data_IF_985157009928
#
_entry.id   IF_985157009928
#
_cell.length_a   1.000
_cell.length_b   1.000
_cell.length_c   1.000
_cell.angle_alpha   90.00
_cell.angle_beta   90.00
_cell.angle_gamma   90.00
#
_symmetry.space_group_name_H-M   'P 1'
#
loop_
_entity.id
_entity.type
_entity.pdbx_description
1 polymer ?
#
# COMPACT_ATOMS: atom_id res chain seq x y z
N UNK A 1 -21.21 -61.46 8.56
CA UNK A 1 -22.43 -59.92 8.68
C UNK A 1 -21.39 -58.92 9.44
N UNK A 2 -21.21 -57.71 9.03
CA UNK A 2 -20.62 -56.48 9.53
C UNK A 2 -20.11 -55.89 8.33
N UNK A 3 -20.87 -55.82 7.24
CA UNK A 3 -20.65 -54.93 6.17
C UNK A 3 -21.25 -53.55 6.79
N UNK A 4 -21.45 -53.07 7.27
CA UNK A 4 -22.11 -52.13 7.99
C UNK A 4 -20.67 -51.56 9.26
N UNK A 5 -20.38 -52.31 9.41
CA UNK A 5 -18.98 -51.73 10.74
C UNK A 5 -17.54 -51.07 9.99
N UNK A 6 -17.34 -51.55 8.72
CA UNK A 6 -16.18 -51.28 7.72
C UNK A 6 -16.52 -49.78 7.05
N UNK A 7 -18.02 -49.72 6.87
CA UNK A 7 -18.46 -48.70 5.98
C UNK A 7 -19.13 -47.57 6.83
N UNK A 8 -19.16 -47.36 8.11
CA UNK A 8 -19.08 -46.18 8.94
C UNK A 8 -17.42 -45.76 9.43
N UNK A 9 -16.42 -46.15 9.41
CA UNK A 9 -14.91 -45.82 9.18
C UNK A 9 -14.49 -45.23 8.24
N UNK A 10 -15.38 -45.61 7.17
CA UNK A 10 -14.67 -45.17 5.59
C UNK A 10 -15.43 -43.71 4.99
N UNK A 11 -17.02 -43.95 5.93
CA UNK A 11 -17.74 -42.99 5.12
C UNK A 11 -17.29 -41.37 6.61
N UNK A 12 -16.68 -41.72 7.65
CA UNK A 12 -16.22 -40.63 8.74
C UNK A 12 -14.77 -40.36 7.83
N UNK A 13 -14.35 -41.29 7.10
CA UNK A 13 -12.91 -40.70 6.52
C UNK A 13 -12.87 -39.46 5.49
N UNK A 14 -14.22 -39.99 4.77
CA UNK A 14 -14.82 -39.16 3.49
C UNK A 14 -14.76 -37.96 3.96
N UNK A 15 -15.93 -37.94 4.77
CA UNK A 15 -16.85 -36.67 5.46
C UNK A 15 -15.16 -36.04 5.96
N UNK A 16 -14.21 -36.38 6.86
CA UNK A 16 -13.28 -35.42 7.24
C UNK A 16 -12.07 -34.96 5.97
N UNK A 17 -12.06 -36.15 4.85
CA UNK A 17 -11.38 -35.21 3.58
C UNK A 17 -12.18 -34.08 2.99
N UNK A 18 -13.06 -33.97 2.64
CA UNK A 18 -14.42 -33.19 2.56
C UNK A 18 -13.77 -31.97 3.59
N UNK A 19 -14.46 -32.07 4.99
CA UNK A 19 -14.34 -30.94 5.64
C UNK A 19 -12.62 -30.10 5.46
N UNK A 20 -11.52 -30.96 5.35
CA UNK A 20 -10.15 -30.49 4.68
C UNK A 20 -10.24 -29.50 3.49
N UNK A 21 -10.44 -30.31 2.94
CA UNK A 21 -10.51 -29.98 1.09
C UNK A 21 -11.46 -28.48 1.07
N UNK A 22 -12.77 -28.67 1.62
CA UNK A 22 -13.49 -27.14 1.79
C UNK A 22 -12.97 -26.37 2.58
N UNK A 23 -12.22 -26.63 4.06
CA UNK A 23 -11.56 -25.18 4.46
C UNK A 23 -10.47 -25.03 3.78
N UNK A 24 -9.88 -26.07 3.06
CA UNK A 24 -8.85 -25.75 1.90
C UNK A 24 -9.15 -24.58 1.03
N UNK A 25 -10.14 -24.92 0.45
CA UNK A 25 -10.79 -24.06 -0.45
C UNK A 25 -11.05 -22.79 0.25
N UNK A 26 -12.05 -22.77 1.30
CA UNK A 26 -12.69 -21.75 1.72
C UNK A 26 -11.11 -21.01 2.06
N UNK A 27 -10.16 -21.33 3.27
CA UNK A 27 -9.37 -19.81 3.20
C UNK A 27 -8.49 -19.85 1.88
N UNK A 28 -8.37 -20.46 1.00
CA UNK A 28 -7.48 -19.80 -0.65
C UNK A 28 -8.83 -18.73 -1.18
N UNK A 29 -10.05 -19.16 -0.82
CA UNK A 29 -11.07 -18.29 -1.09
C UNK A 29 -10.72 -17.19 -0.11
N UNK A 30 -10.86 -17.23 1.07
CA UNK A 30 -10.41 -16.17 1.74
C UNK A 30 -9.06 -15.46 1.59
N UNK A 31 -8.37 -16.13 0.84
CA UNK A 31 -6.97 -15.35 0.79
C UNK A 31 -7.19 -14.13 -0.85
N UNK A 32 -8.39 -15.29 -1.70
CA UNK A 32 -8.69 -14.29 -2.61
C UNK A 32 -9.31 -13.39 -2.56
N UNK A 33 -10.76 -13.45 -1.67
CA UNK A 33 -11.28 -12.39 -1.07
C UNK A 33 -10.71 -11.67 -0.37
N UNK A 34 -9.56 -11.85 0.60
CA UNK A 34 -8.80 -10.90 1.00
C UNK A 34 -8.08 -10.03 0.20
N UNK A 35 -6.90 -10.69 -0.82
CA UNK A 35 -6.59 -9.92 -2.05
C UNK A 35 -7.80 -9.50 -3.19
N UNK A 36 -8.82 -9.75 -3.42
CA UNK A 36 -9.77 -9.01 -3.93
C UNK A 36 -10.89 -7.94 -3.45
N UNK A 37 -10.52 -7.58 -2.35
CA UNK A 37 -10.83 -6.67 -1.35
C UNK A 37 -9.74 -5.62 -1.27
N UNK A 38 -8.76 -6.00 -0.89
CA UNK A 38 -7.60 -4.52 -1.47
C UNK A 38 -7.52 -4.18 -2.54
N UNK A 39 -7.75 -5.08 -3.58
CA UNK A 39 -7.77 -5.38 -4.97
C UNK A 39 -9.18 -4.18 -5.60
N UNK A 40 -10.36 -4.83 -4.66
CA UNK A 40 -11.67 -3.97 -4.85
C UNK A 40 -12.23 -2.96 -4.30
N UNK A 41 -12.04 -2.57 -3.08
CA UNK A 41 -11.91 -1.48 -2.30
C UNK A 41 -10.68 -0.51 -3.37
N UNK A 42 -10.84 0.10 -4.62
CA UNK A 42 -11.05 1.34 -4.89
C UNK A 42 -11.71 1.98 -4.38
N UNK A 43 -11.27 2.98 -3.55
CA UNK A 43 -12.48 3.95 -3.20
C UNK A 43 -12.49 4.51 -4.33
N UNK A 44 -13.54 4.84 -5.08
CA UNK A 44 -14.06 5.88 -6.03
C UNK A 44 -14.04 7.06 -5.40
N UNK A 45 -12.87 7.67 -5.24
CA UNK A 45 -11.80 8.30 -4.71
C UNK A 45 -12.69 9.11 -6.27
N UNK A 46 -13.92 9.52 -6.68
CA UNK A 46 -13.72 10.23 -7.79
C UNK A 46 -12.54 11.10 -7.96
N UNK A 47 -11.65 10.59 -8.71
CA UNK A 47 -9.98 11.01 -9.12
C UNK A 47 -10.95 12.18 -10.10
N UNK A 48 -11.53 13.23 -9.64
CA UNK A 48 -11.56 14.47 -9.93
C UNK A 48 -10.48 14.45 -9.87
N UNK A 49 -9.49 14.83 -11.14
CA UNK A 49 -8.04 15.18 -11.34
C UNK A 49 -8.03 17.01 -10.83
N UNK A 50 -7.61 16.65 -9.45
CA UNK A 50 -6.90 18.10 -8.76
C UNK A 50 -5.97 18.07 -9.45
N UNK A 51 -5.63 17.58 -10.77
CA UNK A 51 -4.88 18.93 -11.45
C UNK A 51 -5.59 19.86 -11.03
N UNK A 52 -4.86 20.71 -10.59
CA UNK A 52 -5.05 22.11 -10.96
C UNK A 52 -5.52 22.73 -12.20
N UNK A 53 -6.74 22.80 -12.34
CA UNK A 53 -6.89 22.89 -13.50
C UNK A 53 -6.26 24.51 -14.57
N UNK A 54 -5.61 24.80 -13.95
CA UNK A 54 -4.04 25.90 -14.15
C UNK A 54 -2.81 24.83 -14.49
N UNK A 55 -2.67 24.68 -15.85
CA UNK A 55 -1.33 25.03 -16.15
C UNK A 55 -1.22 26.63 -15.57
N UNK A 56 -0.55 26.71 -14.20
CA UNK A 56 -0.47 27.59 -12.98
C UNK A 56 1.05 28.00 -14.29
N UNK A 57 0.70 29.33 -14.48
CA UNK A 57 1.64 29.71 -15.34
C UNK A 57 2.91 30.46 -14.07
N UNK A 58 3.35 28.94 -13.50
CA UNK A 58 4.25 29.63 -12.32
C UNK A 58 5.96 30.65 -12.67
N UNK A 59 4.70 32.15 -12.50
CA UNK A 59 5.38 33.44 -12.73
C UNK A 59 6.93 33.20 -12.22
N UNK A 60 8.20 33.43 -13.24
CA UNK A 60 9.28 32.98 -12.80
C UNK A 60 9.79 33.76 -11.77
N UNK A 61 9.47 34.92 -11.54
CA UNK A 61 9.92 35.43 -10.15
C UNK A 61 9.62 35.07 -9.13
N UNK A 62 8.03 34.09 -8.49
CA UNK A 62 7.79 33.18 -7.57
C UNK A 62 9.15 32.08 -7.14
N UNK A 63 9.64 31.49 -8.36
CA UNK A 63 10.40 30.16 -8.31
C UNK A 63 11.65 30.90 -8.45
N UNK A 64 11.86 31.73 -8.38
CA UNK A 64 13.19 33.03 -8.03
C UNK A 64 13.55 33.04 -6.69
N UNK A 65 12.56 33.67 -5.93
CA UNK A 65 12.13 34.34 -4.64
C UNK A 65 12.34 32.56 -3.36
N UNK A 66 11.84 31.91 -3.97
CA UNK A 66 11.91 30.41 -3.07
C UNK A 66 13.29 29.79 -3.49
N UNK A 67 13.81 30.52 -4.53
CA UNK A 67 15.05 29.35 -4.35
C UNK A 67 16.29 30.32 -3.64
N UNK A 68 16.45 31.97 -3.38
CA UNK A 68 17.04 33.10 -2.99
C UNK A 68 16.41 32.49 -1.31
N UNK A 69 15.19 32.43 -1.42
CA UNK A 69 14.77 32.25 0.12
C UNK A 69 15.91 31.82 1.25
N UNK A 70 15.90 31.89 2.58
CA UNK A 70 16.73 31.01 3.47
C UNK A 70 16.13 28.99 3.49
N UNK A 71 16.64 28.70 3.27
CA UNK A 71 16.42 26.90 3.15
C UNK A 71 17.07 26.84 4.42
N UNK A 72 15.89 25.42 5.41
CA UNK A 72 17.15 24.93 6.23
C UNK A 72 16.74 23.44 5.80
N UNK A 73 17.95 22.99 6.21
CA UNK A 73 18.12 21.14 6.00
C UNK A 73 17.75 20.27 7.57
N UNK A 74 16.85 19.36 6.76
CA UNK A 74 16.07 18.13 7.15
C UNK A 74 17.01 17.19 7.24
N UNK A 75 17.49 16.38 8.00
CA UNK A 75 17.82 14.96 7.78
C UNK A 75 17.23 14.24 8.02
N UNK A 76 17.29 12.97 7.15
CA UNK A 76 16.26 11.70 7.50
C UNK A 76 17.17 10.71 7.03
N UNK A 77 16.93 9.59 7.90
CA UNK A 77 17.76 8.18 8.20
C UNK A 77 16.10 7.26 7.68
N UNK A 78 16.97 7.01 6.38
CA UNK A 78 15.66 5.90 5.90
C UNK A 78 15.61 4.65 6.25
N UNK A 79 14.71 3.52 5.85
CA UNK A 79 14.82 2.34 6.68
C UNK A 79 15.63 1.36 5.82
N UNK A 80 16.27 1.94 4.77
CA UNK A 80 17.69 1.27 4.29
C UNK A 80 18.85 1.17 4.84
N UNK A 81 18.57 2.48 5.74
CA UNK A 81 19.84 3.11 6.61
C UNK A 81 20.74 4.60 6.07
N UNK A 82 20.12 4.52 4.71
CA UNK A 82 20.93 5.86 3.67
C UNK A 82 20.58 7.21 4.68
N UNK A 83 21.03 7.69 4.69
CA UNK A 83 20.90 9.18 5.24
C UNK A 83 20.62 10.49 4.26
N UNK A 84 19.43 10.80 3.85
CA UNK A 84 19.14 11.98 2.82
C UNK A 84 19.06 13.37 3.82
N UNK A 85 19.53 14.20 2.78
CA UNK A 85 19.03 15.63 3.40
C UNK A 85 18.14 16.69 2.11
N UNK A 86 17.52 17.50 2.88
CA UNK A 86 16.01 17.70 1.94
C UNK A 86 17.08 19.22 2.18
N UNK A 87 16.10 20.13 1.86
CA UNK A 87 16.16 21.47 1.80
C UNK A 87 14.76 22.02 1.44
N UNK A 88 14.53 22.72 2.64
CA UNK A 88 13.05 23.28 2.88
C UNK A 88 13.01 24.81 2.74
N UNK A 89 12.15 25.94 2.13
CA UNK A 89 12.09 27.23 2.76
C UNK A 89 11.95 26.85 4.40
N UNK A 90 12.30 28.30 4.96
CA UNK A 90 11.98 28.65 6.55
C UNK A 90 10.29 28.54 6.38
N UNK A 91 9.13 28.29 7.60
CA UNK A 91 8.05 28.44 7.75
C UNK A 91 7.43 27.59 6.76
N UNK A 92 7.68 26.26 5.99
CA UNK A 92 7.54 25.28 5.64
C UNK A 92 7.51 24.16 5.95
N UNK A 93 6.41 23.32 6.82
CA UNK A 93 6.84 21.88 7.46
C UNK A 93 7.57 20.81 6.43
N UNK A 94 8.36 20.52 7.39
CA UNK A 94 8.87 19.35 6.31
C UNK A 94 8.50 18.22 5.95
N UNK A 95 8.18 17.32 5.29
CA UNK A 95 7.58 16.44 4.74
C UNK A 95 7.90 15.08 5.42
N UNK A 96 6.89 14.07 6.28
CA UNK A 96 6.94 13.06 6.96
C UNK A 96 8.09 12.32 6.26
N UNK A 97 8.87 11.46 6.78
CA UNK A 97 9.66 10.42 6.56
C UNK A 97 9.25 9.47 5.33
N UNK A 98 7.83 8.52 5.72
CA UNK A 98 7.32 7.99 4.88
C UNK A 98 7.23 8.16 3.48
N UNK A 99 7.22 10.11 3.26
CA UNK A 99 6.72 10.55 1.95
C UNK A 99 8.54 10.87 1.17
N UNK A 100 9.08 11.13 2.19
CA UNK A 100 10.84 11.07 1.86
C UNK A 100 11.31 9.85 0.87
N UNK A 101 10.79 8.66 1.91
CA UNK A 101 11.16 7.10 1.71
C UNK A 101 10.85 7.08 0.22
N UNK A 102 9.39 7.15 -0.25
CA UNK A 102 8.41 6.69 -1.30
C UNK A 102 8.45 7.88 -2.24
N UNK A 103 9.23 9.03 -2.43
CA UNK A 103 10.09 10.12 -3.50
C UNK A 103 11.52 9.03 -3.73
N UNK A 104 12.25 8.84 -2.81
CA UNK A 104 13.39 8.48 -2.69
C UNK A 104 13.87 6.81 -3.84
N UNK A 105 11.91 6.27 -3.36
CA UNK A 105 12.30 4.68 -4.06
C UNK A 105 11.91 5.25 -5.52
N UNK A 106 10.99 6.11 -5.81
CA UNK A 106 10.18 6.45 -7.13
C UNK A 106 11.85 7.16 -8.01
N UNK A 107 12.54 7.38 -7.43
CA UNK A 107 13.71 8.10 -8.08
C UNK A 107 15.03 6.63 -8.35
N UNK A 108 14.92 5.93 -8.22
CA UNK A 108 15.58 4.60 -8.26
C UNK A 108 15.21 3.74 -9.07
#
# INVERSE_FOLDING_TARGET
>A
MNKQKIFVPILIVIVIIILIVSYNILFRLEKRISNKQENNVIPTVTRMPITPGFEADYDESILEELNTAPKAEYKYTLSTGEEVTIKIPRGVDPPPLSVVERMYQRRR
#
